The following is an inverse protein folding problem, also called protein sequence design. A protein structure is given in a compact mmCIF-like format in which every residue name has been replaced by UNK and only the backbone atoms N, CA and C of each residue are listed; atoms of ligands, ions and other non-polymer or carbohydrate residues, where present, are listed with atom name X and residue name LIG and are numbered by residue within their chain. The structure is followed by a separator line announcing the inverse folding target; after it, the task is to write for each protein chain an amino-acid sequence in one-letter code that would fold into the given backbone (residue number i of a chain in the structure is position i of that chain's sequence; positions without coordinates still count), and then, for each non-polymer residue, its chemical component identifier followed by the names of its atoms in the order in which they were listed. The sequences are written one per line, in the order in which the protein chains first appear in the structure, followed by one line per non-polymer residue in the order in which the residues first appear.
data_IF_281050590050
#
_entry.id   IF_281050590050
#
_cell.length_a   1.000
_cell.length_b   1.000
_cell.length_c   1.000
_cell.angle_alpha   90.00
_cell.angle_beta   90.00
_cell.angle_gamma   90.00
#
_symmetry.space_group_name_H-M   'P 1'
#
loop_
_entity.id
_entity.type
_entity.pdbx_description
1 polymer ?
#
# COMPACT_ATOMS: atom_id res chain seq x y z
N UNK A 1 0.79 10.75 -1.52
CA UNK A 1 0.70 9.12 -0.53
C UNK A 1 2.06 8.67 -1.67
N UNK A 2 3.17 8.38 -0.50
CA UNK A 2 3.76 7.70 -1.07
C UNK A 2 3.25 6.09 -1.36
N UNK A 3 3.47 5.38 -2.60
CA UNK A 3 3.20 3.94 -2.59
C UNK A 3 4.19 3.16 -3.07
N UNK A 4 4.26 1.83 -3.00
CA UNK A 4 5.30 0.72 -2.83
C UNK A 4 4.63 -0.62 -3.63
N UNK A 5 5.26 -0.61 -4.84
CA UNK A 5 4.87 -2.07 -5.42
C UNK A 5 5.39 -2.98 -4.92
N UNK A 6 4.12 -4.23 -4.98
CA UNK A 6 3.73 -4.88 -3.90
C UNK A 6 3.61 -6.18 -4.53
N UNK A 7 3.87 -7.63 -4.48
CA UNK A 7 3.17 -8.85 -5.56
C UNK A 7 3.03 -9.97 -4.55
N UNK A 8 1.86 -10.48 -5.09
CA UNK A 8 1.43 -11.30 -4.13
C UNK A 8 0.97 -13.03 -5.58
N UNK A 9 1.94 -13.88 -5.29
CA UNK A 9 1.96 -14.77 -5.89
C UNK A 9 0.83 -15.65 -5.45
N UNK A 10 -0.07 -15.80 -5.81
CA UNK A 10 -1.36 -16.82 -5.50
C UNK A 10 -0.53 -18.26 -5.98
N UNK A 11 -0.26 -19.08 -4.52
CA UNK A 11 0.08 -20.35 -4.68
C UNK A 11 -0.51 -21.83 -5.63
N UNK A 12 -1.81 -21.07 -6.70
CA UNK A 12 -2.26 -22.20 -6.86
C UNK A 12 -2.90 -21.24 -8.67
N UNK A 13 -3.28 -22.55 -9.57
CA UNK A 13 -4.17 -21.60 -10.36
C UNK A 13 -5.21 -21.10 -10.46
N UNK A 14 -5.28 -20.16 -11.05
CA UNK A 14 -6.62 -19.28 -10.64
C UNK A 14 -7.46 -19.43 -12.07
N UNK A 15 -8.87 -19.65 -12.12
CA UNK A 15 -10.01 -19.71 -12.54
C UNK A 15 -10.39 -18.92 -12.79
N UNK A 16 -10.84 -18.05 -14.06
CA UNK A 16 -11.81 -17.28 -14.35
C UNK A 16 -13.44 -18.00 -14.62
N UNK A 17 -14.31 -17.77 -14.42
CA UNK A 17 -15.12 -18.10 -14.62
C UNK A 17 -16.49 -17.63 -14.95
N UNK A 18 -17.47 -17.72 -16.35
CA UNK A 18 -18.61 -16.94 -16.21
C UNK A 18 -20.00 -17.64 -15.86
N UNK A 19 -20.54 -17.83 -14.95
CA UNK A 19 -21.24 -18.58 -14.46
C UNK A 19 -20.81 -20.12 -14.10
N UNK A 20 -21.07 -20.74 -14.98
CA UNK A 20 -20.21 -22.00 -15.29
C UNK A 20 -19.74 -22.42 -16.03
N UNK A 21 -19.28 -21.84 -16.79
CA UNK A 21 -18.54 -21.51 -17.73
C UNK A 21 -17.02 -21.03 -17.66
N UNK A 22 -15.71 -21.78 -17.65
CA UNK A 22 -14.50 -21.78 -17.45
C UNK A 22 -13.87 -20.80 -18.71
N UNK A 23 -13.94 -19.25 -18.54
CA UNK A 23 -13.08 -18.45 -19.43
C UNK A 23 -12.00 -17.70 -19.68
N UNK A 24 -11.14 -18.26 -18.38
CA UNK A 24 -9.80 -18.61 -18.21
C UNK A 24 -8.91 -19.21 -17.09
N UNK A 25 -7.64 -19.37 -17.78
CA UNK A 25 -6.87 -20.24 -16.23
C UNK A 25 -5.25 -19.38 -16.41
N UNK A 26 -4.73 -19.63 -15.45
CA UNK A 26 -3.42 -18.86 -14.61
C UNK A 26 -2.91 -19.53 -14.21
N UNK A 27 -1.84 -20.05 -14.20
CA UNK A 27 -1.09 -20.76 -13.00
C UNK A 27 -0.52 -19.86 -12.37
N UNK A 28 -0.39 -19.86 -10.88
CA UNK A 28 0.69 -19.29 -10.08
C UNK A 28 0.71 -17.70 -10.57
N UNK A 29 0.14 -17.37 -11.01
CA UNK A 29 0.03 -15.83 -11.52
C UNK A 29 0.49 -15.39 -10.33
N UNK A 30 1.05 -13.50 -11.07
CA UNK A 30 1.69 -12.81 -9.75
C UNK A 30 0.48 -11.51 -9.91
N UNK A 31 0.56 -11.57 -8.76
CA UNK A 31 -0.70 -9.95 -7.86
C UNK A 31 0.07 -9.15 -8.30
N UNK A 32 0.37 -7.77 -8.82
CA UNK A 32 1.01 -6.85 -9.12
C UNK A 32 -0.18 -5.87 -8.31
N UNK A 33 0.46 -4.75 -6.90
CA UNK A 33 -0.27 -3.83 -6.38
C UNK A 33 0.48 -2.80 -5.81
N UNK A 34 -0.23 -1.70 -5.89
CA UNK A 34 0.59 -0.43 -5.29
C UNK A 34 0.16 -0.61 -3.84
N UNK A 35 0.81 -0.40 -2.31
CA UNK A 35 0.01 -0.70 -1.10
C UNK A 35 0.73 0.87 -1.11
N UNK A 36 0.10 1.48 -0.01
CA UNK A 36 0.33 2.55 1.07
C UNK A 36 1.66 2.47 1.78
N UNK A 37 2.58 2.93 1.52
CA UNK A 37 3.60 3.19 2.10
C UNK A 37 4.16 3.83 3.48
N UNK A 38 2.97 4.17 3.87
CA UNK A 38 2.67 5.27 5.09
C UNK A 38 3.52 6.38 5.16
N UNK A 39 4.17 7.23 3.99
CA UNK A 39 4.63 7.87 4.09
C UNK A 39 4.13 9.26 3.18
N UNK A 40 3.53 10.71 3.88
CA UNK A 40 2.39 11.47 2.95
C UNK A 40 3.19 12.81 2.81
N UNK A 41 2.57 13.58 2.14
CA UNK A 41 2.95 15.07 1.72
C UNK A 41 1.54 15.53 1.51
N UNK A 42 0.74 16.96 2.23
CA UNK A 42 0.02 16.86 2.58
C UNK A 42 0.40 18.61 2.62
N UNK A 43 -1.20 19.34 1.57
CA UNK A 43 -0.76 20.96 2.02
C UNK A 43 -1.37 21.27 2.99
N UNK A 44 -1.37 22.39 3.46
CA UNK A 44 -1.74 23.21 4.74
C UNK A 44 -4.02 23.00 4.45
N UNK A 45 -4.10 23.36 3.22
CA UNK A 45 -5.64 22.78 2.80
C UNK A 45 -5.95 21.65 3.00
N UNK A 46 -5.15 21.07 2.58
CA UNK A 46 -5.58 18.91 2.49
C UNK A 46 -6.30 18.99 4.62
N UNK A 47 -5.08 19.23 5.12
CA UNK A 47 -5.41 19.26 6.42
C UNK A 47 -6.48 19.47 7.34
N UNK A 48 -7.18 20.89 6.34
CA UNK A 48 -8.12 21.32 7.10
C UNK A 48 -9.14 20.64 7.07
N UNK A 49 -9.39 19.49 6.15
CA UNK A 49 -10.35 18.32 6.02
C UNK A 49 -10.46 17.21 7.25
N UNK A 50 -9.29 17.25 7.64
CA UNK A 50 -9.58 16.60 9.31
C UNK A 50 -11.01 16.85 10.39
N UNK A 51 -11.77 16.01 11.03
CA UNK A 51 -12.36 16.24 11.92
C UNK A 51 -11.56 16.23 13.03
N UNK A 52 -12.10 16.78 13.83
CA UNK A 52 -11.88 16.72 15.18
C UNK A 52 -12.70 15.78 15.98
N UNK A 53 -12.05 15.34 17.62
CA UNK A 53 -11.94 14.75 18.12
C UNK A 53 -12.87 13.25 17.60
N UNK A 54 -12.80 12.81 16.49
CA UNK A 54 -12.47 11.77 16.22
C UNK A 54 -11.77 10.63 15.26
N UNK A 55 -11.94 9.47 15.66
CA UNK A 55 -10.98 8.84 14.96
C UNK A 55 -11.01 8.81 13.28
N UNK A 56 -9.89 9.22 12.88
CA UNK A 56 -9.52 9.51 11.22
C UNK A 56 -8.03 9.25 11.11
N UNK A 57 -8.42 8.16 9.86
CA UNK A 57 -6.64 7.75 9.58
C UNK A 57 -6.13 8.16 7.97
N UNK A 58 -5.39 8.07 7.61
CA UNK A 58 -4.82 8.51 6.21
C UNK A 58 -5.57 7.78 4.96
N UNK A 59 -5.98 6.58 5.20
CA UNK A 59 -6.19 6.01 3.83
C UNK A 59 -7.74 6.92 3.87
N UNK A 60 -8.75 7.22 4.96
CA UNK A 60 -9.59 7.85 4.69
C UNK A 60 -9.61 9.27 4.42
N UNK A 61 -8.27 9.96 4.73
CA UNK A 61 -7.94 11.33 4.44
C UNK A 61 -8.04 10.82 3.05
N UNK A 62 -7.21 10.23 2.25
CA UNK A 62 -6.68 10.86 0.68
C UNK A 62 -8.60 10.44 0.05
N UNK A 63 -8.51 9.39 0.54
CA UNK A 63 -10.27 8.82 -0.08
C UNK A 63 -11.17 10.35 0.16
N UNK A 64 -11.17 10.73 1.19
CA UNK A 64 -12.16 11.86 1.21
C UNK A 64 -11.83 13.00 0.40
N UNK A 65 -10.17 13.52 0.35
CA UNK A 65 -9.97 14.79 -0.78
C UNK A 65 -9.95 13.85 -1.81
N UNK A 66 -10.05 13.36 -1.79
CA UNK A 66 -10.32 12.98 -3.97
C UNK A 66 -11.80 12.79 -4.08
N UNK A 67 -12.38 12.52 -3.07
CA UNK A 67 -14.29 12.24 -3.50
C UNK A 67 -14.44 14.21 -3.43
N UNK A 68 -14.22 14.76 -3.38
CA UNK A 68 -14.23 16.55 -2.62
C UNK A 68 -13.54 16.77 -3.82
N UNK A 69 -12.67 16.36 -5.23
CA UNK A 69 -12.01 16.97 -6.08
C UNK A 69 -10.97 17.62 -5.71
N UNK A 70 -10.36 17.07 -4.43
CA UNK A 70 -8.80 17.52 -4.86
C UNK A 70 -7.71 17.00 -5.27
N UNK A 71 -7.31 17.81 -5.53
CA UNK A 71 -5.73 16.24 -6.66
C UNK A 71 -4.86 15.60 -5.34
N UNK A 72 -5.05 14.67 -5.39
CA UNK A 72 -4.61 13.26 -4.76
C UNK A 72 -3.70 12.93 -5.97
N UNK A 73 -2.24 12.44 -5.29
CA UNK A 73 -1.14 11.85 -6.07
C UNK A 73 -0.52 10.71 -5.41
N UNK A 74 -0.37 9.78 -6.24
CA UNK A 74 1.04 8.87 -5.60
C UNK A 74 2.30 8.64 -6.15
N UNK A 75 2.89 8.52 -5.47
CA UNK A 75 4.05 8.93 -5.41
C UNK A 75 4.95 7.35 -5.30
N UNK A 76 5.53 6.55 -6.72
CA UNK A 76 6.16 5.26 -6.66
C UNK A 76 7.29 5.43 -5.96
N UNK A 77 7.81 4.89 -4.71
CA UNK A 77 8.94 4.20 -4.27
C UNK A 77 9.64 3.31 -4.59
N UNK A 78 10.85 3.77 -5.11
CA UNK A 78 11.58 2.61 -5.45
C UNK A 78 13.27 2.07 -4.64
N UNK A 79 13.27 2.18 -3.52
CA UNK A 79 13.68 2.50 -2.63
C UNK A 79 13.89 1.49 -1.38
N UNK A 80 15.02 1.17 -0.69
CA UNK A 80 14.33 0.58 0.33
C UNK A 80 13.28 0.76 1.40
N UNK A 81 12.68 0.10 1.54
CA UNK A 81 11.33 0.04 2.58
C UNK A 81 10.93 -0.58 3.21
N UNK A 82 10.68 -0.73 4.39
CA UNK A 82 10.00 -1.99 5.26
C UNK A 82 8.88 -1.54 6.37
N UNK A 83 7.91 -2.24 6.14
CA UNK A 83 6.67 -1.58 7.37
C UNK A 83 7.16 -2.39 8.31
N UNK A 84 7.38 -1.64 9.64
CA UNK A 84 7.46 -3.05 10.79
C UNK A 84 6.26 -2.75 11.37
N UNK A 85 5.34 -3.73 11.51
CA UNK A 85 4.16 -4.03 11.74
C UNK A 85 4.13 -5.31 12.61
N UNK A 86 5.17 -6.35 12.39
CA UNK A 86 5.08 -7.59 13.26
C UNK A 86 6.58 -7.91 13.90
N UNK A 87 7.16 -8.97 14.52
CA UNK A 87 8.22 -9.13 15.08
C UNK A 87 8.87 -9.95 13.61
N UNK A 88 8.79 -10.63 13.24
CA UNK A 88 9.06 -11.46 11.70
C UNK A 88 9.92 -10.44 11.33
N UNK A 89 9.00 -9.15 10.77
CA UNK A 89 9.06 -7.96 10.07
C UNK A 89 10.45 -6.92 10.83
N UNK A 90 10.24 -7.20 12.13
CA UNK A 90 11.21 -6.67 12.94
C UNK A 90 12.76 -7.56 12.59
N UNK A 91 12.53 -8.47 12.83
CA UNK A 91 13.70 -9.40 12.66
C UNK A 91 14.57 -9.41 11.43
N UNK A 92 13.54 -9.24 10.59
CA UNK A 92 14.19 -8.69 9.06
C UNK A 92 14.83 -7.99 8.99
N UNK A 93 13.92 -6.77 9.39
CA UNK A 93 14.91 -5.16 9.64
C UNK A 93 16.22 -4.97 10.14
N UNK A 94 16.46 -5.78 11.51
CA UNK A 94 17.69 -5.94 11.97
C UNK A 94 18.74 -6.74 11.06
N UNK A 95 18.22 -7.78 10.52
CA UNK A 95 19.21 -7.83 9.99
C UNK A 95 19.65 -7.93 8.06
N UNK A 96 18.63 -7.08 8.11
CA UNK A 96 19.43 -6.36 6.93
C UNK A 96 19.63 -4.95 7.21
N UNK A 97 19.57 -4.61 7.97
CA UNK A 97 20.30 -3.21 8.47
C UNK A 97 21.07 -3.56 9.91
N UNK A 98 22.00 -3.98 9.75
CA UNK A 98 23.04 -4.04 10.90
C UNK A 98 23.09 -3.09 11.01
N UNK A 99 23.50 -2.66 12.84
CA UNK A 99 24.16 -1.25 13.18
C UNK A 99 25.57 -0.82 12.52
N UNK A 100 25.81 -0.35 11.59
CA UNK A 100 27.15 0.33 11.27
C UNK A 100 26.43 1.69 11.55
N UNK A 101 26.32 2.56 13.13
CA UNK A 101 26.32 3.25 13.55
C UNK A 101 28.32 3.73 13.11
N UNK A 102 28.41 4.46 12.31
CA UNK A 102 29.69 5.11 12.17
C UNK A 102 29.78 6.73 13.12
#
# INVERSE_FOLDING_TARGET
MVVREDHYQVPYGVVEVDGTQIIGVEEKPIQRHLVNAGIYVISQDGLKNIPEDTFYDMPTHFAKLSANGHRTAAFPLHEYWVDIGRLDELERAQREWPQEIQ
#
